data_IF_863100334977
#
_entry.id   IF_863100334977
#
_cell.length_a   1.000
_cell.length_b   1.000
_cell.length_c   1.000
_cell.angle_alpha   90.00
_cell.angle_beta   90.00
_cell.angle_gamma   90.00
#
_symmetry.space_group_name_H-M   'P 1'
#
loop_
_entity.id
_entity.type
_entity.pdbx_description
1 polymer ?
#
# COMPACT_ATOMS: atom_id res chain seq x y z
N UNK A 1 -18.89 -17.01 -11.57
CA UNK A 1 -19.06 -15.40 -11.71
C UNK A 1 -18.27 -14.86 -12.68
N UNK A 2 -19.09 -14.01 -13.46
CA UNK A 2 -17.86 -12.92 -14.30
C UNK A 2 -16.73 -13.14 -14.38
N UNK A 3 -16.10 -12.98 -13.22
CA UNK A 3 -14.72 -12.47 -12.80
C UNK A 3 -13.98 -14.15 -12.85
N UNK A 4 -14.52 -14.92 -12.34
CA UNK A 4 -13.79 -16.49 -12.78
C UNK A 4 -14.28 -16.70 -14.14
N UNK A 5 -14.70 -16.13 -14.56
CA UNK A 5 -15.08 -16.47 -16.69
C UNK A 5 -13.75 -15.87 -16.74
N UNK A 6 -14.33 -14.56 -16.60
CA UNK A 6 -12.57 -13.41 -17.56
C UNK A 6 -11.44 -14.04 -17.05
N UNK A 7 -10.96 -14.27 -15.89
CA UNK A 7 -9.75 -15.41 -15.39
C UNK A 7 -9.32 -16.84 -16.30
N UNK A 8 -10.64 -17.45 -16.47
CA UNK A 8 -10.62 -18.36 -17.38
C UNK A 8 -10.07 -18.13 -18.94
N UNK A 9 -11.08 -17.13 -19.46
CA UNK A 9 -10.43 -16.71 -20.86
C UNK A 9 -9.04 -15.79 -20.93
N UNK A 10 -8.27 -15.52 -19.83
CA UNK A 10 -7.57 -14.59 -19.56
C UNK A 10 -7.38 -13.45 -19.63
N UNK A 11 -8.28 -12.51 -19.32
CA UNK A 11 -9.27 -11.55 -19.16
C UNK A 11 -9.18 -10.90 -18.12
N UNK A 12 -7.52 -11.00 -17.71
CA UNK A 12 -7.18 -10.19 -16.26
C UNK A 12 -7.15 -9.17 -15.80
N UNK A 13 -7.13 -8.17 -17.14
CA UNK A 13 -7.17 -6.61 -16.87
C UNK A 13 -8.60 -6.43 -16.93
N UNK A 14 -9.54 -6.97 -17.16
CA UNK A 14 -11.05 -7.01 -17.74
C UNK A 14 -11.59 -7.55 -16.08
N UNK A 15 -10.93 -8.24 -15.53
CA UNK A 15 -11.77 -8.76 -14.30
C UNK A 15 -11.15 -8.25 -13.53
N UNK A 16 -9.42 -7.30 -13.42
CA UNK A 16 -9.42 -6.38 -12.79
C UNK A 16 -9.93 -5.46 -12.34
N UNK A 17 -10.27 -4.57 -13.50
CA UNK A 17 -11.46 -3.42 -13.95
C UNK A 17 -12.43 -3.70 -13.01
N UNK A 18 -13.31 -4.89 -13.38
CA UNK A 18 -14.85 -5.13 -12.71
C UNK A 18 -14.33 -5.15 -11.25
N UNK A 19 -13.37 -5.61 -10.61
CA UNK A 19 -13.31 -5.69 -9.19
C UNK A 19 -13.39 -4.37 -8.53
N UNK A 20 -12.53 -3.52 -9.30
CA UNK A 20 -12.22 -2.30 -8.83
C UNK A 20 -13.18 -1.25 -9.09
N UNK A 21 -13.99 -1.37 -10.11
CA UNK A 21 -15.17 -0.48 -10.51
C UNK A 21 -16.30 -0.68 -9.33
N UNK A 22 -16.59 -2.21 -9.34
CA UNK A 22 -17.63 -2.83 -8.70
C UNK A 22 -17.87 -2.88 -7.02
N UNK A 23 -16.36 -3.03 -6.54
CA UNK A 23 -15.79 -2.73 -5.49
C UNK A 23 -16.43 -3.93 -4.74
N UNK A 24 -16.44 -5.19 -5.13
CA UNK A 24 -17.32 -6.32 -4.65
C UNK A 24 -16.42 -7.91 -4.43
N UNK A 25 -15.26 -7.85 -4.96
CA UNK A 25 -14.27 -8.91 -4.43
C UNK A 25 -13.03 -8.30 -4.72
N UNK A 26 -11.95 -7.98 -3.96
CA UNK A 26 -10.81 -7.88 -3.45
C UNK A 26 -9.75 -8.91 -3.70
N UNK A 27 -9.23 -9.00 -4.56
CA UNK A 27 -7.73 -10.21 -4.91
C UNK A 27 -7.19 -9.44 -4.12
N UNK A 28 -6.73 -10.52 -3.30
CA UNK A 28 -5.97 -10.66 -2.44
C UNK A 28 -4.44 -10.94 -3.26
N UNK A 29 -4.66 -12.20 -3.87
CA UNK A 29 -3.46 -12.41 -4.48
C UNK A 29 -2.62 -11.52 -5.64
N UNK A 30 -4.03 -10.84 -6.05
CA UNK A 30 -3.09 -9.77 -7.05
C UNK A 30 -2.29 -8.50 -6.33
N UNK A 31 -3.01 -8.08 -5.43
CA UNK A 31 -2.62 -7.04 -4.39
C UNK A 31 -1.40 -7.66 -4.03
N UNK A 32 -1.06 -8.69 -3.44
CA UNK A 32 -0.09 -9.22 -2.77
C UNK A 32 1.01 -9.26 -3.58
N UNK A 33 0.74 -9.47 -5.47
CA UNK A 33 1.79 -9.19 -6.24
C UNK A 33 2.54 -7.97 -6.70
N UNK A 34 1.17 -6.81 -6.55
CA UNK A 34 1.52 -5.74 -6.54
C UNK A 34 2.69 -5.03 -5.35
N UNK A 35 2.25 -5.66 -4.38
CA UNK A 35 3.03 -4.80 -3.50
C UNK A 35 4.61 -5.55 -3.09
N UNK A 36 4.58 -6.94 -4.16
CA UNK A 36 5.74 -7.29 -3.54
C UNK A 36 6.90 -7.18 -4.26
N UNK A 37 6.11 -6.93 -5.44
CA UNK A 37 7.12 -6.27 -7.19
C UNK A 37 7.32 -4.68 -6.94
N UNK A 38 6.97 -3.89 -6.07
CA UNK A 38 7.00 -2.81 -5.78
C UNK A 38 6.04 -1.78 -6.45
N UNK A 39 4.97 -2.17 -7.36
CA UNK A 39 4.00 -1.52 -8.02
C UNK A 39 3.45 -0.97 -6.97
N UNK A 40 3.49 0.23 -6.03
CA UNK A 40 2.79 0.96 -4.51
C UNK A 40 1.89 1.72 -5.51
N UNK A 41 2.02 2.13 -6.80
CA UNK A 41 1.03 3.08 -6.86
C UNK A 41 -0.51 2.74 -7.94
N UNK A 42 0.21 1.52 -8.34
CA UNK A 42 -0.76 0.22 -8.78
C UNK A 42 -1.76 -0.38 -7.56
N UNK A 43 -1.25 -0.39 -6.75
CA UNK A 43 -1.44 -1.32 -5.26
C UNK A 43 -2.43 0.01 -4.73
N UNK A 44 -1.79 1.20 -4.73
CA UNK A 44 -2.73 2.30 -4.15
C UNK A 44 -4.30 2.83 -5.19
N UNK A 45 -4.23 2.67 -6.20
CA UNK A 45 -5.16 2.54 -7.02
C UNK A 45 -6.40 1.05 -6.97
N UNK A 46 -5.50 0.40 -6.73
CA UNK A 46 -6.42 -0.54 -6.68
C UNK A 46 -7.30 -0.53 -5.07
N UNK A 47 -6.73 -0.09 -3.96
CA UNK A 47 -7.09 0.17 -2.50
C UNK A 47 -8.39 0.94 -2.85
N UNK A 48 -8.63 1.95 -3.81
CA UNK A 48 -9.26 3.06 -3.94
C UNK A 48 -10.82 2.81 -4.52
N UNK A 49 -10.37 1.68 -4.99
CA UNK A 49 -11.73 0.93 -5.29
C UNK A 49 -12.79 0.10 -4.54
N UNK A 50 -12.39 0.22 -3.62
CA UNK A 50 -12.84 -0.44 -2.41
C UNK A 50 -13.28 0.65 -1.35
N UNK A 51 -12.21 1.39 -0.33
CA UNK A 51 -12.15 2.48 0.65
C UNK A 51 -11.03 3.68 0.26
N UNK A 52 -11.35 4.54 0.86
CA UNK A 52 -10.60 6.13 0.53
C UNK A 52 -9.49 6.16 2.03
N UNK A 53 -8.59 6.90 1.60
CA UNK A 53 -7.93 7.12 3.00
C UNK A 53 -8.32 7.74 4.44
N UNK A 54 -9.32 8.53 4.37
CA UNK A 54 -9.95 8.69 5.31
C UNK A 54 -10.95 8.12 6.02
N UNK A 55 -11.42 6.79 5.49
CA UNK A 55 -12.38 6.35 5.67
C UNK A 55 -12.41 5.50 7.08
N UNK A 56 -11.59 4.88 7.52
CA UNK A 56 -11.24 4.77 9.11
C UNK A 56 -9.77 4.21 8.71
N UNK A 57 -9.52 4.13 10.26
CA UNK A 57 -8.07 4.23 10.85
C UNK A 57 -6.99 2.84 10.45
N UNK A 58 -7.91 1.82 9.96
CA UNK A 58 -7.45 0.62 9.14
C UNK A 58 -7.32 0.76 7.83
N UNK A 59 -7.91 1.58 6.78
CA UNK A 59 -7.79 2.52 5.58
C UNK A 59 -6.61 3.17 5.64
N UNK A 60 -6.44 4.44 6.76
CA UNK A 60 -5.69 4.89 7.04
C UNK A 60 -4.34 4.33 6.85
N UNK A 61 -4.09 3.29 8.06
CA UNK A 61 -2.79 2.54 7.81
C UNK A 61 -2.74 1.98 6.84
N UNK A 62 -3.46 1.81 5.79
CA UNK A 62 -3.22 0.90 4.33
C UNK A 62 -2.55 1.93 3.54
N UNK A 63 -3.10 2.91 3.18
CA UNK A 63 -2.04 4.27 2.46
C UNK A 63 -1.09 4.43 2.88
N UNK A 64 -0.78 4.26 4.58
CA UNK A 64 0.58 4.61 4.98
C UNK A 64 1.35 3.51 4.98
N UNK A 65 1.01 2.62 5.08
CA UNK A 65 2.01 1.25 4.70
C UNK A 65 2.69 1.15 3.60
N UNK A 66 1.78 1.47 2.59
CA UNK A 66 2.48 1.52 0.93
C UNK A 66 3.30 2.96 0.49
N UNK A 67 2.76 4.16 1.00
CA UNK A 67 3.38 5.22 0.70
C UNK A 67 4.99 4.98 1.53
N UNK A 68 4.67 4.96 2.78
CA UNK A 68 6.24 5.14 3.59
C UNK A 68 6.62 3.97 3.30
N UNK A 69 6.66 2.81 2.55
CA UNK A 69 7.42 1.74 1.74
C UNK A 69 8.33 2.00 0.56
N UNK A 70 6.95 2.33 0.01
CA UNK A 70 7.58 3.70 -1.59
C UNK A 70 8.82 4.73 -0.89
N UNK A 71 8.15 5.33 -0.15
CA UNK A 71 9.28 6.45 0.40
C UNK A 71 10.84 5.84 1.13
N UNK A 72 10.86 4.76 1.72
CA UNK A 72 11.99 4.22 2.05
C UNK A 72 12.67 3.45 0.95
N UNK A 73 12.02 2.79 -0.13
CA UNK A 73 12.94 2.98 -1.34
C UNK A 73 13.22 3.73 -2.21
N UNK A 74 12.70 4.71 -2.01
CA UNK A 74 13.08 5.91 -3.19
C UNK A 74 14.57 6.40 -2.40
N UNK A 75 14.25 6.41 -0.93
CA UNK A 75 15.17 7.21 -0.28
C UNK A 75 16.46 6.02 -0.51
N UNK A 76 16.63 4.49 -0.35
CA UNK A 76 17.76 3.55 -0.59
C UNK A 76 18.65 3.71 -2.33
N UNK A 77 17.14 3.93 -3.21
CA UNK A 77 17.83 4.35 -4.36
C UNK A 77 18.73 5.55 -4.91
N UNK A 78 18.61 6.48 -3.67
CA UNK A 78 19.01 7.66 -3.12
C UNK A 78 18.38 9.13 -4.32
N UNK A 79 17.40 8.40 -4.46
CA UNK A 79 16.15 9.52 -5.14
C UNK A 79 15.87 11.13 -4.35
N UNK A 80 16.63 11.65 -3.40
CA UNK A 80 16.07 12.35 -2.30
C UNK A 80 15.18 13.53 -2.86
N UNK A 81 15.69 14.06 -4.19
CA UNK A 81 14.73 14.77 -4.61
C UNK A 81 13.04 13.99 -5.11
N UNK A 82 13.01 12.95 -5.10
CA UNK A 82 11.50 12.45 -5.67
C UNK A 82 10.89 11.99 -3.89
N UNK A 83 11.64 11.93 -3.03
CA UNK A 83 11.72 11.40 -1.67
C UNK A 83 10.57 12.78 -1.06
N UNK A 84 11.63 13.77 -1.30
CA UNK A 84 11.29 15.11 -0.46
C UNK A 84 9.78 15.53 -1.41
N UNK A 85 9.19 15.39 -2.44
CA UNK A 85 8.08 15.34 -3.63
C UNK A 85 7.00 14.66 -2.78
N UNK A 86 7.55 13.31 -2.16
CA UNK A 86 6.58 12.51 -1.59
C UNK A 86 6.28 13.22 -0.54
N UNK A 87 6.96 13.68 0.38
CA UNK A 87 6.66 14.42 1.61
C UNK A 87 5.86 15.63 1.69
N UNK A 88 5.99 16.24 0.17
CA UNK A 88 5.19 17.40 0.20
C UNK A 88 3.62 17.23 -0.47
N UNK A 89 3.57 15.82 -0.98
CA UNK A 89 2.49 15.73 -1.70
C UNK A 89 1.52 14.65 -1.02
N UNK A 90 2.22 13.72 -0.94
CA UNK A 90 1.90 11.85 -0.25
C UNK A 90 1.45 11.81 1.11
N UNK A 91 2.37 12.69 1.88
CA UNK A 91 2.39 12.09 2.87
C UNK A 91 2.14 13.30 3.70
N UNK A 92 1.25 14.36 2.80
CA UNK A 92 0.76 15.49 3.57
C UNK A 92 -0.58 15.62 4.17
N UNK A 93 -1.26 14.37 3.00
CA UNK A 93 -2.68 13.56 3.65
C UNK A 93 -2.74 13.02 5.52
N UNK A 94 -1.68 12.69 5.72
CA UNK A 94 -1.95 11.99 6.87
C UNK A 94 -1.31 13.12 7.88
N UNK A 95 -1.34 14.22 7.90
CA UNK A 95 -1.04 15.15 8.41
C UNK A 95 -1.98 15.37 9.69
N UNK A 96 -3.18 15.14 9.41
CA UNK A 96 -4.86 15.18 10.29
C UNK A 96 -4.49 14.27 11.88
N UNK A 97 -3.30 12.99 11.20
CA UNK A 97 -3.54 11.76 12.33
C UNK A 97 -1.78 11.63 12.79
N UNK A 98 -0.71 12.16 11.89
CA UNK A 98 0.38 12.44 12.59
C UNK A 98 1.03 13.65 12.60
N UNK A 99 0.91 14.87 13.25
CA UNK A 99 1.45 15.99 13.16
C UNK A 99 3.17 15.90 12.62
N UNK A 100 3.94 15.22 13.54
CA UNK A 100 5.22 15.17 13.35
C UNK A 100 5.93 14.08 12.37
N UNK A 101 4.96 13.10 11.44
CA UNK A 101 5.10 12.30 10.49
C UNK A 101 6.21 13.36 9.50
N UNK A 102 5.61 13.99 8.98
CA UNK A 102 6.38 15.07 8.16
C UNK A 102 7.90 15.57 8.44
N UNK A 103 8.15 16.07 9.58
CA UNK A 103 9.38 16.53 10.13
C UNK A 103 10.07 15.22 10.33
N UNK A 104 9.85 13.83 10.97
CA UNK A 104 10.31 13.08 11.07
C UNK A 104 10.82 12.30 9.45
N UNK A 105 10.20 12.29 8.69
CA UNK A 105 10.69 11.62 7.20
C UNK A 105 11.36 12.96 6.80
N UNK A 106 11.23 14.11 6.63
CA UNK A 106 12.24 14.36 6.55
C UNK A 106 13.79 14.65 6.89
N UNK A 107 13.52 14.68 8.14
CA UNK A 107 15.09 14.44 8.76
C UNK A 107 15.63 12.72 8.13
N UNK A 108 14.81 12.12 7.65
CA UNK A 108 15.17 10.53 7.11
C UNK A 108 16.21 11.33 5.69
N UNK A 109 15.68 12.49 5.37
CA UNK A 109 16.30 12.97 3.72
C UNK A 109 17.90 13.46 4.20
N UNK A 110 18.46 13.36 5.38
CA UNK A 110 19.76 14.37 5.85
C UNK A 110 20.67 12.97 6.20
N UNK A 111 19.86 11.53 6.34
CA UNK A 111 21.05 10.89 6.80
C UNK A 111 21.42 10.09 5.78
N UNK A 112 22.87 9.57 5.75
CA UNK A 112 23.51 8.64 4.36
C UNK A 112 23.11 7.37 4.27
N UNK A 113 22.32 6.58 5.28
CA UNK A 113 21.63 5.27 5.54
C UNK A 113 20.72 5.45 6.61
N UNK A 114 19.07 5.87 6.31
CA UNK A 114 18.45 5.69 6.84
C UNK A 114 17.95 4.96 8.30
N UNK A 115 18.87 2.79 7.92
CA UNK A 115 18.77 2.13 8.57
C UNK A 115 19.27 2.78 10.22
N UNK A 116 20.21 3.63 10.51
CA UNK A 116 20.63 3.83 11.33
C UNK A 116 19.83 4.89 12.10
N UNK A 117 18.41 5.21 11.58
CA UNK A 117 17.44 5.25 12.18
C UNK A 117 17.05 4.57 13.41
N UNK A 118 16.81 4.31 14.85
CA UNK A 118 16.17 3.59 15.94
C UNK A 118 15.25 2.41 15.27
N UNK A 119 13.84 3.50 14.57
CA UNK A 119 12.51 2.70 13.93
C UNK A 119 12.40 2.22 13.42
N UNK A 120 13.62 1.81 12.08
CA UNK A 120 14.24 1.68 10.84
C UNK A 120 15.28 0.77 10.79
N UNK A 121 16.04 0.48 12.14
CA UNK A 121 17.26 -0.47 12.38
C UNK A 121 16.74 -1.85 12.19
N UNK A 122 15.77 -2.60 11.81
CA UNK A 122 15.40 -3.87 11.69
C UNK A 122 14.80 -3.45 10.26
N UNK A 123 15.03 -2.65 9.42
CA UNK A 123 14.83 -2.48 7.63
C UNK A 123 15.60 -3.31 7.07
N UNK A 124 15.15 -4.97 6.91
CA UNK A 124 15.75 -5.71 5.78
C UNK A 124 16.51 -5.94 4.94
N UNK A 125 16.44 -6.64 3.82
CA UNK A 125 16.41 -6.13 2.60
C UNK A 125 15.35 -6.18 1.76
N UNK A 126 15.00 -5.15 0.64
CA UNK A 126 14.02 -4.69 -0.07
C UNK A 126 12.81 -5.63 0.26
N UNK A 127 12.82 -6.99 -0.28
CA UNK A 127 11.85 -8.48 -0.24
C UNK A 127 11.45 -8.27 1.12
N UNK A 128 12.26 -8.76 2.11
CA UNK A 128 11.78 -8.96 3.18
C UNK A 128 10.79 -7.74 3.97
N UNK A 129 11.50 -6.49 3.69
CA UNK A 129 10.59 -5.00 3.84
C UNK A 129 9.06 -5.28 3.40
N UNK A 130 8.83 -5.57 1.80
CA UNK A 130 8.06 -5.86 0.86
C UNK A 130 7.24 -6.81 1.70
N UNK A 131 7.53 -8.51 2.15
CA UNK A 131 6.80 -8.66 3.10
C UNK A 131 6.47 -8.48 4.00
N UNK A 132 7.01 -7.98 4.88
CA UNK A 132 6.59 -7.35 6.03
C UNK A 132 5.31 -6.30 6.39
N UNK A 133 5.78 -5.41 4.87
CA UNK A 133 4.73 -4.58 5.16
C UNK A 133 3.39 -5.05 4.61
N UNK A 134 2.87 -5.96 3.68
CA UNK A 134 2.47 -7.15 3.14
C UNK A 134 1.44 -7.55 3.94
N UNK A 135 2.68 -8.24 5.20
CA UNK A 135 1.97 -8.95 6.37
C UNK A 135 1.20 -8.17 7.14
N UNK A 136 1.35 -6.80 7.35
CA UNK A 136 1.02 -5.65 8.41
C UNK A 136 -0.62 -5.00 7.95
N UNK A 137 -0.47 -4.65 5.97
CA UNK A 137 -1.57 -4.44 5.50
C UNK A 137 -2.67 -5.41 4.96
N UNK A 138 -2.30 -6.69 5.42
CA UNK A 138 -3.14 -8.52 5.06
C UNK A 138 -3.44 -7.96 6.32
N UNK A 139 -3.11 -7.87 7.67
CA UNK A 139 -4.10 -7.75 9.32
C UNK A 139 -4.83 -6.41 9.02
N UNK A 140 -4.81 -5.49 8.71
CA UNK A 140 -5.22 -3.79 8.25
C UNK A 140 -6.89 -4.11 7.52
N UNK A 141 -6.35 -4.90 6.22
CA UNK A 141 -7.97 -5.53 5.44
C UNK A 141 -8.58 -6.72 6.23
N UNK A 142 -8.07 -7.63 6.65
CA UNK A 142 -8.92 -8.71 7.75
C UNK A 142 -9.64 -7.67 8.94
N UNK A 143 -9.17 -6.89 9.52
CA UNK A 143 -9.85 -5.87 10.54
C UNK A 143 -10.88 -5.31 9.98
N UNK A 144 -10.53 -4.26 9.13
CA UNK A 144 -11.33 -3.40 8.39
C UNK A 144 -12.30 -3.64 7.75
N UNK A 145 -13.91 -3.26 8.39
CA UNK A 145 -15.37 -3.40 8.15
C UNK A 145 -15.80 -3.26 7.04
N UNK A 146 -14.85 -2.66 6.08
CA UNK A 146 -15.38 -2.09 4.69
C UNK A 146 -14.61 -3.23 3.03
N UNK A 147 -13.36 -4.11 4.10
CA UNK A 147 -13.53 -5.32 3.17
C UNK A 147 -14.15 -6.42 3.63
N UNK A 148 -14.92 -6.35 4.77
CA UNK A 148 -15.58 -7.76 5.32
C UNK A 148 -16.15 -8.76 4.36
N UNK A 149 -16.41 -9.78 3.82
CA UNK A 149 -17.14 -10.43 3.17
C UNK A 149 -16.49 -10.02 1.74
N UNK A 150 -15.45 -9.17 1.62
CA UNK A 150 -14.77 -8.86 -0.09
C UNK A 150 -13.92 -9.61 -0.20
N UNK A 151 -12.96 -10.35 1.18
CA UNK A 151 -11.64 -10.96 0.86
C UNK A 151 -11.76 -12.09 0.76
N UNK A 152 -13.17 -12.76 0.63
CA UNK A 152 -13.05 -14.32 0.09
C UNK A 152 -13.68 -14.34 -1.86
N UNK A 153 -13.39 -15.38 -2.53
CA UNK A 153 -13.82 -14.89 -3.90
C UNK A 153 -15.43 -15.57 -3.48
N UNK A 154 -16.80 -14.70 -3.96
CA UNK A 154 -17.49 -15.17 -4.14
C UNK A 154 -18.03 -16.80 -4.13
N UNK A 155 -18.73 -17.18 -3.28
CA UNK A 155 -18.91 -18.81 -3.16
C UNK A 155 -19.78 -18.42 -3.70
N UNK A 156 -20.23 -19.96 -4.63
CA UNK A 156 -21.36 -20.14 -5.45
C UNK A 156 -22.38 -20.41 -4.25
#
# INVERSE_FOLDING_TARGET
MITQFLEHENLTETARTLERESGFYFNMRFFEDLVHNGAFDEAEEYVDGFTDLHENSFSTKIYFELRKQKFLETLEDGERCRALTMLMQEFRDFAPYNRSLCGEAAALLTVDDFRHHQSLAGHGDVNEARRSVMNDIRRCLHANPVFQGKLQPPNI
#
